data_IF_423494960847
#
_entry.id   IF_423494960847
#
_cell.length_a   1.000
_cell.length_b   1.000
_cell.length_c   1.000
_cell.angle_alpha   90.00
_cell.angle_beta   90.00
_cell.angle_gamma   90.00
#
_symmetry.space_group_name_H-M   'P 1'
#
loop_
_entity.id
_entity.type
_entity.pdbx_description
1 polymer ?
#
# COMPACT_ATOMS: atom_id res chain seq x y z
N UNK A 1 -31.74 5.84 14.02
CA UNK A 1 -30.35 6.19 13.85
C UNK A 1 -29.47 6.12 12.77
N UNK A 2 -28.98 7.04 12.35
CA UNK A 2 -27.93 6.44 10.67
C UNK A 2 -27.08 5.97 11.81
N UNK A 3 -25.94 5.02 11.36
CA UNK A 3 -24.58 4.23 11.52
C UNK A 3 -23.72 5.39 11.51
N UNK A 4 -22.98 5.81 11.42
CA UNK A 4 -21.37 6.77 11.87
C UNK A 4 -20.65 5.94 12.70
N UNK A 5 -19.70 6.06 11.80
CA UNK A 5 -18.22 5.41 11.94
C UNK A 5 -17.33 6.47 12.15
N UNK A 6 -16.33 6.16 13.09
CA UNK A 6 -15.20 6.89 13.41
C UNK A 6 -13.93 6.26 12.94
N UNK A 7 -13.57 6.77 11.96
CA UNK A 7 -12.31 6.68 11.43
C UNK A 7 -11.12 7.30 11.80
N UNK A 8 -10.22 6.27 12.39
CA UNK A 8 -8.90 6.74 12.99
C UNK A 8 -7.33 6.72 12.12
N UNK A 9 -7.65 5.81 10.63
CA UNK A 9 -6.37 5.55 10.39
C UNK A 9 -5.68 6.94 9.81
N UNK A 10 -4.56 7.11 9.05
CA UNK A 10 -3.89 7.51 8.20
C UNK A 10 -4.95 8.31 7.64
N UNK A 11 -5.16 9.69 7.09
CA UNK A 11 -6.04 10.46 6.19
C UNK A 11 -6.56 9.71 4.94
N UNK A 12 -5.64 9.89 3.94
CA UNK A 12 -5.80 8.62 3.10
C UNK A 12 -5.90 7.65 3.31
N UNK A 13 -6.01 6.70 3.59
CA UNK A 13 -6.22 5.03 4.11
C UNK A 13 -7.82 5.91 4.82
N UNK A 14 -8.10 6.67 5.83
CA UNK A 14 -9.57 6.73 6.36
C UNK A 14 -10.46 7.37 5.05
N UNK A 15 -10.12 8.32 3.72
CA UNK A 15 -11.14 8.84 2.51
C UNK A 15 -11.16 7.56 2.40
N UNK A 16 -10.41 6.48 1.86
CA UNK A 16 -10.95 5.22 0.75
C UNK A 16 -11.46 4.55 1.52
N UNK A 17 -11.93 4.41 2.73
CA UNK A 17 -12.32 3.70 3.50
C UNK A 17 -13.90 4.00 3.71
N UNK A 18 -13.78 5.50 3.79
CA UNK A 18 -15.05 6.50 4.03
C UNK A 18 -16.23 6.01 2.96
N UNK A 19 -15.19 5.90 1.77
CA UNK A 19 -16.32 5.89 0.09
C UNK A 19 -16.47 4.50 0.33
N UNK A 20 -15.72 3.40 1.00
CA UNK A 20 -16.33 2.23 0.76
C UNK A 20 -17.66 1.94 1.43
N UNK A 21 -17.57 2.42 2.68
CA UNK A 21 -18.61 2.81 3.98
C UNK A 21 -20.01 3.70 3.37
N UNK A 22 -19.31 4.71 2.70
CA UNK A 22 -20.51 5.39 2.09
C UNK A 22 -21.44 4.87 1.24
N UNK A 23 -20.84 4.15 0.01
CA UNK A 23 -20.95 3.09 -0.39
C UNK A 23 -22.54 1.93 -0.13
N UNK A 24 -22.55 1.75 1.09
CA UNK A 24 -23.21 0.87 1.92
C UNK A 24 -24.06 1.79 3.13
N UNK A 25 -24.27 2.74 2.92
CA UNK A 25 -25.09 4.24 3.71
C UNK A 25 -24.50 4.06 4.77
N UNK A 26 -23.21 3.87 5.00
CA UNK A 26 -22.73 4.76 6.70
C UNK A 26 -22.07 5.62 6.48
N UNK A 27 -22.04 6.75 6.90
CA UNK A 27 -21.71 7.72 7.44
C UNK A 27 -20.51 7.69 8.08
N UNK A 28 -19.25 8.66 8.02
CA UNK A 28 -17.50 8.39 8.69
C UNK A 28 -17.80 9.99 8.90
N UNK A 29 -16.84 9.94 10.48
CA UNK A 29 -16.04 10.95 10.63
C UNK A 29 -14.55 10.62 10.68
N UNK A 30 -13.68 11.71 9.81
CA UNK A 30 -12.57 11.59 9.53
C UNK A 30 -11.66 12.01 10.83
N UNK A 31 -10.91 11.34 11.64
CA UNK A 31 -10.46 12.04 13.02
C UNK A 31 -8.99 10.93 13.05
N UNK A 32 -8.04 11.29 12.44
CA UNK A 32 -6.98 10.79 12.04
C UNK A 32 -6.00 10.66 13.42
N UNK A 33 -5.39 9.62 14.09
CA UNK A 33 -4.62 10.03 15.06
C UNK A 33 -3.26 9.45 14.77
N UNK A 34 -2.71 8.50 13.85
CA UNK A 34 -1.49 8.49 12.88
C UNK A 34 -1.07 9.12 11.70
N UNK A 35 -0.46 10.44 11.78
CA UNK A 35 0.32 10.87 10.48
C UNK A 35 1.41 10.08 9.88
N UNK A 36 1.47 10.22 8.65
CA UNK A 36 2.37 9.24 8.15
C UNK A 36 3.67 10.24 7.50
N UNK A 37 5.16 9.99 7.85
CA UNK A 37 5.55 11.26 8.02
C UNK A 37 7.06 10.91 7.06
N UNK A 38 7.30 10.89 6.00
CA UNK A 38 8.30 10.36 5.24
C UNK A 38 9.81 10.28 6.21
N UNK A 39 10.83 9.94 6.52
CA UNK A 39 11.93 10.10 6.80
C UNK A 39 12.51 10.93 6.27
N UNK A 40 13.20 11.93 6.68
CA UNK A 40 14.08 13.04 5.77
C UNK A 40 15.52 11.50 5.42
N UNK A 41 16.06 12.10 4.39
CA UNK A 41 17.54 11.33 3.80
C UNK A 41 17.18 9.21 3.84
N UNK A 42 16.23 9.06 3.94
CA UNK A 42 15.84 8.10 3.80
C UNK A 42 16.07 7.60 1.97
N UNK A 43 17.33 6.24 2.17
CA UNK A 43 17.29 6.14 0.32
C UNK A 43 17.27 4.69 0.15
N UNK A 44 17.16 4.30 -1.00
CA UNK A 44 16.99 2.92 -1.15
C UNK A 44 18.70 2.22 -1.54
N UNK A 45 18.62 0.92 -1.54
CA UNK A 45 19.88 0.25 -2.34
C UNK A 45 19.41 -0.01 -3.26
N UNK A 46 20.79 -0.22 -3.94
CA UNK A 46 20.71 -0.18 -5.41
C UNK A 46 19.64 -1.91 -5.59
N UNK A 47 18.79 -1.52 -7.08
CA UNK A 47 17.71 -2.55 -7.02
C UNK A 47 18.29 -3.47 -8.24
N UNK A 48 19.25 -3.03 -8.70
CA UNK A 48 19.34 -3.83 -9.74
C UNK A 48 19.85 -5.78 -9.59
N UNK A 49 20.08 -5.44 -7.99
CA UNK A 49 20.46 -6.69 -7.76
C UNK A 49 19.26 -7.53 -6.76
N UNK A 50 18.03 -6.92 -7.15
CA UNK A 50 16.80 -7.34 -6.29
C UNK A 50 15.57 -7.96 -7.42
N UNK A 51 14.95 -8.98 -6.92
CA UNK A 51 14.08 -9.99 -7.96
C UNK A 51 13.12 -9.89 -7.82
N UNK A 52 12.90 -8.98 -6.35
CA UNK A 52 11.02 -8.57 -6.18
C UNK A 52 11.15 -7.83 -4.90
N UNK A 53 9.75 -6.76 -4.62
CA UNK A 53 10.03 -5.79 -3.48
C UNK A 53 8.72 -6.14 -3.42
N UNK A 54 8.57 -6.79 -1.64
CA UNK A 54 7.61 -7.27 -0.86
C UNK A 54 7.54 -5.89 0.20
N UNK A 55 6.02 -5.89 -0.20
CA UNK A 55 5.00 -4.58 0.46
C UNK A 55 4.03 -4.81 1.75
N UNK A 56 3.99 -4.34 2.54
CA UNK A 56 3.01 -4.79 3.91
C UNK A 56 2.14 -3.99 3.80
N UNK A 57 2.00 -2.69 3.27
CA UNK A 57 1.04 -1.90 3.61
C UNK A 57 0.73 -0.84 2.09
N UNK A 58 -0.06 -0.15 2.15
CA UNK A 58 -0.26 1.18 1.52
C UNK A 58 0.37 2.22 1.36
N UNK A 59 0.50 2.26 2.61
CA UNK A 59 1.51 3.41 3.10
C UNK A 59 3.04 3.32 2.47
N UNK A 60 3.63 2.33 3.11
CA UNK A 60 4.85 1.24 2.59
C UNK A 60 5.27 1.69 1.36
N UNK A 61 3.63 1.30 0.35
CA UNK A 61 4.08 1.07 -1.23
C UNK A 61 4.31 2.81 -1.80
N UNK A 62 3.79 3.62 -0.40
CA UNK A 62 3.31 5.21 -1.23
C UNK A 62 4.81 5.80 -0.99
N UNK A 63 5.48 5.20 -0.05
CA UNK A 63 6.67 5.59 0.94
C UNK A 63 7.93 5.42 -0.24
N UNK A 64 7.88 4.21 -0.68
CA UNK A 64 9.14 3.48 -1.96
C UNK A 64 8.52 4.24 -3.07
N UNK A 65 7.40 4.60 -3.40
CA UNK A 65 6.77 4.98 -4.75
C UNK A 65 8.10 6.71 -4.95
N UNK A 66 7.55 7.50 -3.89
CA UNK A 66 8.29 8.67 -3.60
C UNK A 66 10.09 8.70 -3.54
N UNK A 67 10.26 7.19 -2.97
CA UNK A 67 11.63 7.64 -2.76
C UNK A 67 12.09 6.63 -4.54
N UNK A 68 11.47 6.29 -4.83
CA UNK A 68 11.85 6.07 -6.60
C UNK A 68 11.80 7.14 -7.33
N UNK A 69 11.32 8.13 -7.39
CA UNK A 69 10.82 9.14 -8.39
C UNK A 69 9.45 8.71 -8.80
N UNK A 70 9.25 9.53 -10.00
CA UNK A 70 8.42 9.57 -10.99
C UNK A 70 8.00 8.20 -11.85
N UNK A 71 7.12 7.83 -12.24
CA UNK A 71 7.11 6.69 -13.02
C UNK A 71 7.55 7.34 -14.84
N UNK A 72 8.60 6.04 -15.02
CA UNK A 72 8.58 4.27 -15.09
C UNK A 72 9.99 3.83 -13.92
N UNK A 73 10.30 4.88 -13.07
CA UNK A 73 11.75 4.67 -12.73
C UNK A 73 11.15 3.92 -11.42
N UNK A 74 11.69 2.29 -11.59
CA UNK A 74 12.09 0.97 -10.71
C UNK A 74 10.51 0.79 -10.79
N UNK A 75 9.77 1.03 -11.35
CA UNK A 75 8.32 0.30 -12.00
C UNK A 75 7.97 -1.22 -12.38
N UNK A 76 8.97 -1.05 -13.17
CA UNK A 76 9.15 -2.65 -14.13
C UNK A 76 9.33 -3.87 -13.20
N UNK A 77 10.06 -3.88 -12.31
CA UNK A 77 10.00 -4.57 -10.57
C UNK A 77 8.97 -5.65 -10.17
N UNK A 78 8.84 -6.65 -10.50
CA UNK A 78 7.59 -6.94 -9.81
C UNK A 78 7.66 -6.84 -8.20
N UNK A 79 6.19 -6.58 -7.67
CA UNK A 79 5.55 -6.06 -6.52
C UNK A 79 4.99 -7.12 -6.08
N UNK A 80 5.59 -7.66 -4.63
CA UNK A 80 4.34 -8.79 -4.13
C UNK A 80 4.27 -8.08 -2.88
N UNK A 81 2.47 -7.89 -2.95
CA UNK A 81 1.67 -6.99 -1.57
C UNK A 81 0.84 -8.36 -1.24
N UNK A 82 0.98 -7.85 0.62
CA UNK A 82 0.43 -8.69 1.66
C UNK A 82 -0.73 -8.83 0.80
N UNK A 83 -1.86 -8.10 0.68
CA UNK A 83 -3.15 -7.83 0.08
C UNK A 83 -3.28 -7.26 -0.81
N UNK A 84 -4.82 -6.81 -1.10
CA UNK A 84 -5.93 -5.64 -2.06
C UNK A 84 -5.05 -4.64 -2.05
N UNK A 85 -5.47 -3.84 -0.79
CA UNK A 85 -5.10 -2.62 -0.33
C UNK A 85 -3.47 -2.51 -0.89
N UNK A 86 -2.49 -3.24 -0.60
CA UNK A 86 -1.83 -2.52 -0.79
C UNK A 86 -1.29 -2.60 -2.12
N UNK A 87 -1.69 -3.71 -2.75
CA UNK A 87 -1.69 -4.40 -4.51
C UNK A 87 -2.13 -3.20 -5.58
N UNK A 88 -3.44 -2.30 -4.54
CA UNK A 88 -4.15 -1.50 -5.46
C UNK A 88 -2.85 -0.03 -5.55
N UNK A 89 -2.71 -0.04 -4.34
CA UNK A 89 -1.75 1.03 -3.89
C UNK A 89 -0.76 0.69 -5.22
N UNK A 90 0.09 0.22 -5.46
CA UNK A 90 0.92 -0.33 -6.01
C UNK A 90 0.45 0.37 -7.48
N UNK A 91 -0.09 -0.63 -7.83
CA UNK A 91 -1.31 -0.21 -8.92
C UNK A 91 -1.55 1.50 -9.52
N UNK A 92 -1.77 1.95 -8.58
CA UNK A 92 -1.95 3.10 -8.72
C UNK A 92 -0.42 4.07 -8.88
N UNK A 93 0.36 3.75 -7.98
CA UNK A 93 1.92 4.02 -8.08
C UNK A 93 2.84 3.52 -9.55
N UNK A 94 1.91 3.25 -10.96
CA UNK A 94 2.31 3.11 -11.90
C UNK A 94 3.12 1.48 -11.77
N UNK A 95 3.19 0.25 -11.23
CA UNK A 95 3.81 -0.90 -10.72
C UNK A 95 2.74 -1.42 -12.23
N UNK A 96 3.68 -2.18 -12.70
CA UNK A 96 2.93 -3.04 -14.05
C UNK A 96 2.95 -4.48 -13.62
N UNK A 97 4.01 -5.06 -12.41
CA UNK A 97 4.04 -7.00 -11.92
C UNK A 97 3.78 -6.51 -10.95
N UNK A 98 2.55 -6.50 -10.53
CA UNK A 98 1.68 -6.79 -8.86
C UNK A 98 0.84 -7.88 -8.65
N UNK A 99 1.53 -8.32 -7.88
CA UNK A 99 0.31 -9.59 -7.18
C UNK A 99 0.10 -10.01 -5.90
N UNK A 100 -0.96 -9.75 -5.45
CA UNK A 100 -1.61 -10.09 -3.95
C UNK A 100 -1.15 -11.36 -3.44
N UNK A 101 -1.22 -11.49 -1.84
CA UNK A 101 -0.87 -12.48 -1.32
C UNK A 101 -1.78 -13.03 -0.88
N UNK A 102 -3.36 -12.35 -0.86
CA UNK A 102 -4.12 -12.95 -0.01
C UNK A 102 -4.60 -12.60 1.51
N UNK A 103 -3.51 -11.75 1.81
CA UNK A 103 -4.09 -10.92 3.13
C UNK A 103 -2.90 -11.31 4.44
N UNK A 104 -1.89 -11.93 4.63
CA UNK A 104 -0.92 -11.91 5.91
C UNK A 104 0.61 -12.11 5.30
N UNK A 105 0.99 -11.73 6.52
CA UNK A 105 2.45 -12.29 6.26
C UNK A 105 3.43 -13.42 5.11
N UNK A 106 2.37 -14.44 6.86
CA UNK A 106 2.79 -16.42 6.39
C UNK A 106 2.28 -16.26 4.49
N UNK A 107 1.24 -15.64 4.08
CA UNK A 107 0.64 -15.85 2.70
C UNK A 107 1.98 -15.11 1.56
N UNK A 108 2.23 -14.16 2.34
CA UNK A 108 3.57 -12.95 1.42
C UNK A 108 4.35 -13.98 1.32
N UNK A 109 4.88 -14.41 2.38
CA UNK A 109 6.56 -15.30 2.68
C UNK A 109 6.51 -16.65 1.32
N UNK A 110 4.96 -17.53 1.67
CA UNK A 110 4.37 -18.49 0.60
C UNK A 110 4.66 -18.08 -0.67
N UNK A 111 4.50 -16.63 -1.17
CA UNK A 111 4.13 -16.28 -2.40
C UNK A 111 5.53 -15.95 -3.07
N UNK A 112 6.43 -15.00 -2.21
CA UNK A 112 7.81 -15.08 -2.38
C UNK A 112 8.62 -16.40 -2.30
N UNK A 113 8.39 -17.17 -1.83
CA UNK A 113 9.35 -18.32 -1.73
C UNK A 113 8.54 -19.71 -3.21
N UNK A 114 7.44 -19.09 -3.28
CA UNK A 114 7.34 -19.86 -4.93
C UNK A 114 7.44 -19.23 -6.07
N UNK A 115 7.62 -17.95 -5.59
CA UNK A 115 8.08 -17.27 -7.22
C UNK A 115 9.26 -16.79 -7.33
N UNK A 116 10.23 -16.79 -6.29
CA UNK A 116 11.57 -16.02 -6.80
C UNK A 116 12.40 -17.92 -6.15
#
# INVERSE_FOLDING_TARGET
MSPLALLTRPRLDSENLALLLRARGVASLIEPVIEIVPLAGARLPGLDRMQALLLTSANGVRALAGLLGPPPAGRHMALLAVGAASAEAARREGFENVQSAGGDVAALAALALARL
#
